data_IF_952631100092
#
_entry.id   IF_952631100092
#
_cell.length_a   1.000
_cell.length_b   1.000
_cell.length_c   1.000
_cell.angle_alpha   90.00
_cell.angle_beta   90.00
_cell.angle_gamma   90.00
#
_symmetry.space_group_name_H-M   'P 1'
#
loop_
_entity.id
_entity.type
_entity.pdbx_description
1 polymer ?
#
# COMPACT_ATOMS: atom_id res chain seq x y z
N UNK A 1 4.03 -2.72 -9.27
CA UNK A 1 3.26 -1.67 -8.19
C UNK A 1 1.95 -0.90 -8.62
N UNK A 2 0.59 -1.29 -7.69
CA UNK A 2 -0.04 -1.26 -7.98
C UNK A 2 -0.54 0.06 -7.41
N UNK A 3 0.26 1.01 -7.20
CA UNK A 3 -0.10 2.11 -7.15
C UNK A 3 -0.84 3.19 -8.62
N UNK A 4 -1.63 4.10 -8.06
CA UNK A 4 -2.48 4.83 -8.94
C UNK A 4 -1.97 6.33 -8.82
N UNK A 5 -2.63 6.53 -7.59
CA UNK A 5 -2.26 8.28 -6.50
C UNK A 5 -0.96 8.01 -5.76
N UNK A 6 -0.78 9.48 -5.87
CA UNK A 6 0.45 9.97 -4.91
C UNK A 6 -0.08 9.84 -3.60
N UNK A 7 -1.37 9.81 -2.87
CA UNK A 7 -1.45 9.31 -1.52
C UNK A 7 -1.50 8.02 -1.34
N UNK A 8 -1.54 6.67 -2.40
CA UNK A 8 -1.16 5.16 -1.87
C UNK A 8 0.29 5.01 -2.45
N UNK A 9 1.18 6.34 -2.84
CA UNK A 9 2.47 5.86 -3.05
C UNK A 9 3.18 5.89 -1.92
N UNK A 10 2.55 7.92 -1.42
CA UNK A 10 3.54 8.67 -0.26
C UNK A 10 2.93 8.54 0.76
N UNK A 11 1.48 8.32 0.99
CA UNK A 11 1.19 8.02 2.34
C UNK A 11 -0.28 9.49 2.36
N UNK A 12 -1.11 9.64 3.29
CA UNK A 12 -1.63 10.86 3.36
C UNK A 12 -0.65 12.02 4.11
N UNK A 13 -1.86 13.11 3.99
CA UNK A 13 -1.46 14.60 4.55
C UNK A 13 -0.91 14.15 6.20
N UNK A 14 -0.07 14.60 6.23
CA UNK A 14 0.72 14.78 8.39
C UNK A 14 1.29 16.20 8.71
N UNK A 15 0.43 16.57 9.59
CA UNK A 15 0.74 18.06 9.49
C UNK A 15 0.89 17.98 11.25
N UNK A 16 1.54 19.36 11.53
CA UNK A 16 1.89 19.76 13.02
C UNK A 16 0.85 19.77 13.68
N UNK A 17 -0.35 20.06 13.36
CA UNK A 17 -1.80 19.88 13.67
C UNK A 17 -1.99 18.95 13.51
N UNK A 18 -2.55 17.75 14.92
CA UNK A 18 -2.91 16.35 15.03
C UNK A 18 -4.21 16.65 14.80
N UNK A 19 -5.16 18.03 14.55
CA UNK A 19 -6.45 17.68 14.32
C UNK A 19 -6.81 18.22 12.86
N UNK A 20 -7.59 17.89 12.04
CA UNK A 20 -8.02 18.46 10.86
C UNK A 20 -8.86 20.10 10.75
N UNK A 21 -9.13 20.31 9.86
CA UNK A 21 -9.57 21.43 9.15
C UNK A 21 -11.19 21.78 10.51
N UNK A 22 -11.57 20.25 11.13
CA UNK A 22 -12.43 19.68 11.14
C UNK A 22 -12.65 19.55 13.13
N UNK A 23 -11.38 19.80 13.33
CA UNK A 23 -10.94 19.11 14.79
C UNK A 23 -11.24 17.79 15.02
N UNK A 24 -10.93 17.11 14.25
CA UNK A 24 -10.65 15.72 13.99
C UNK A 24 -8.98 14.94 14.06
N UNK A 25 -9.27 14.39 14.50
CA UNK A 25 -7.55 13.45 14.44
C UNK A 25 -7.64 13.05 13.24
N UNK A 26 -6.64 13.50 12.50
CA UNK A 26 -6.08 12.85 11.09
C UNK A 26 -5.33 11.78 11.39
N UNK A 27 -6.07 10.37 10.68
CA UNK A 27 -5.29 9.18 10.96
C UNK A 27 -4.34 9.41 9.96
N UNK A 28 -2.99 8.66 10.09
CA UNK A 28 -2.17 8.95 9.83
C UNK A 28 -2.58 7.60 8.91
N UNK A 29 -2.28 8.14 7.27
CA UNK A 29 -2.26 7.12 5.97
C UNK A 29 -1.00 7.17 5.70
N UNK A 30 -0.59 5.42 5.61
CA UNK A 30 0.83 5.60 5.07
C UNK A 30 0.70 4.81 3.49
N UNK A 31 2.14 4.89 3.29
CA UNK A 31 1.87 4.34 1.78
C UNK A 31 2.41 2.92 1.74
N UNK A 32 1.83 2.51 0.13
CA UNK A 32 2.19 1.10 -0.04
C UNK A 32 3.34 0.66 -0.13
N UNK A 33 4.53 1.49 -0.40
CA UNK A 33 6.25 1.17 -0.73
C UNK A 33 6.55 0.84 1.10
N UNK A 34 6.60 1.95 2.13
CA UNK A 34 6.23 1.83 3.47
C UNK A 34 5.93 0.56 4.00
N UNK A 35 4.94 0.31 4.21
CA UNK A 35 4.32 -1.14 4.83
C UNK A 35 4.68 -2.38 3.57
N UNK A 36 5.49 -2.51 2.85
CA UNK A 36 5.61 -3.56 2.00
C UNK A 36 6.47 -3.97 1.82
N UNK A 37 7.33 -3.37 0.50
CA UNK A 37 8.46 -3.68 0.27
C UNK A 37 9.51 -2.92 0.96
N UNK A 38 9.37 -1.80 1.54
CA UNK A 38 10.64 -1.53 2.19
C UNK A 38 10.39 -2.19 3.95
N UNK A 39 9.03 -2.48 4.73
CA UNK A 39 9.39 -2.89 5.94
C UNK A 39 9.84 -4.53 5.84
N UNK A 40 9.38 -4.86 4.66
CA UNK A 40 9.60 -6.74 4.45
C UNK A 40 11.45 -7.18 5.17
N UNK A 41 12.58 -5.90 4.27
CA UNK A 41 13.85 -6.39 4.50
C UNK A 41 14.23 -5.80 5.79
N UNK A 42 13.51 -5.06 6.51
CA UNK A 42 13.26 -4.74 7.77
C UNK A 42 13.41 -5.94 8.85
N UNK A 43 12.22 -6.30 8.88
CA UNK A 43 12.12 -7.91 9.49
C UNK A 43 12.97 -8.59 9.07
N UNK A 44 13.22 -9.09 8.00
CA UNK A 44 13.96 -10.42 7.37
C UNK A 44 15.21 -10.50 7.59
N UNK A 45 15.81 -9.03 8.08
CA UNK A 45 16.90 -9.00 8.58
C UNK A 45 17.41 -8.96 9.62
N UNK A 46 16.10 -8.24 10.94
CA UNK A 46 16.38 -8.80 12.36
C UNK A 46 16.74 -9.52 13.03
N UNK A 47 17.26 -9.40 13.70
CA UNK A 47 17.94 -10.46 14.74
C UNK A 47 16.89 -10.79 15.99
N UNK A 48 15.90 -12.21 15.68
CA UNK A 48 15.02 -12.73 16.48
C UNK A 48 15.65 -12.79 17.50
N UNK A 49 16.74 -13.24 18.00
CA UNK A 49 16.84 -13.49 19.67
C UNK A 49 17.41 -12.58 19.95
N UNK A 50 17.40 -11.40 19.16
CA UNK A 50 17.50 -9.72 19.66
C UNK A 50 16.58 -9.19 19.42
N UNK A 51 15.57 -9.35 20.25
CA UNK A 51 14.00 -8.65 19.46
C UNK A 51 14.03 -7.95 18.32
N UNK A 52 14.68 -8.53 17.26
CA UNK A 52 15.11 -7.77 16.03
C UNK A 52 15.71 -6.86 15.91
N UNK A 53 16.73 -6.57 16.68
CA UNK A 53 17.62 -5.71 16.59
C UNK A 53 18.74 -5.90 14.88
N UNK A 54 19.09 -5.21 14.63
CA UNK A 54 19.20 -4.10 14.46
C UNK A 54 18.41 -3.60 13.17
N UNK A 55 18.30 -4.00 12.45
CA UNK A 55 17.41 -3.47 11.04
C UNK A 55 15.54 -3.90 11.41
N UNK A 56 15.34 -4.74 12.53
CA UNK A 56 14.01 -4.94 12.51
C UNK A 56 13.40 -3.84 13.67
N UNK A 57 13.94 -2.95 13.96
CA UNK A 57 14.09 -1.91 15.13
C UNK A 57 14.17 -0.66 14.53
N UNK A 58 13.71 0.24 14.36
CA UNK A 58 13.52 1.44 13.69
C UNK A 58 14.70 2.01 14.81
N UNK A 59 14.43 1.87 16.16
CA UNK A 59 15.54 2.55 16.91
C UNK A 59 17.15 2.05 17.12
N UNK A 60 17.48 0.82 15.90
CA UNK A 60 18.43 0.45 15.96
C UNK A 60 19.02 0.01 14.69
N UNK A 61 17.75 0.29 13.54
CA UNK A 61 18.33 -0.20 12.54
C UNK A 61 19.04 0.16 11.64
N UNK A 62 19.28 1.69 11.95
CA UNK A 62 20.65 2.39 10.93
C UNK A 62 22.23 2.50 11.61
N UNK A 63 22.55 1.43 12.79
CA UNK A 63 23.21 0.66 13.14
C UNK A 63 23.87 -0.12 12.29
N UNK A 64 23.26 -1.17 11.28
CA UNK A 64 23.46 -2.22 10.48
C UNK A 64 23.50 -1.33 9.02
N UNK A 65 24.94 -1.33 8.56
CA UNK A 65 25.20 -0.19 7.12
C UNK A 65 24.13 -0.80 6.05
N UNK A 66 23.69 -2.03 6.01
CA UNK A 66 23.05 -2.50 5.08
C UNK A 66 21.39 -1.30 4.81
N UNK A 67 21.56 -1.06 6.35
CA UNK A 67 19.94 0.24 6.11
C UNK A 67 20.52 1.48 5.10
N UNK A 68 21.72 1.82 4.95
CA UNK A 68 21.50 2.95 4.20
C UNK A 68 21.17 2.34 2.40
N UNK A 69 21.76 1.32 1.97
CA UNK A 69 21.54 0.24 0.92
C UNK A 69 20.11 -0.09 1.29
N UNK A 70 19.53 -0.62 1.74
CA UNK A 70 18.35 -0.92 1.99
C UNK A 70 17.45 0.82 1.13
N UNK A 71 17.54 1.33 1.97
CA UNK A 71 16.74 2.90 1.86
C UNK A 71 17.62 3.28 0.35
N UNK A 72 18.81 3.54 0.02
CA UNK A 72 18.89 4.09 -1.48
C UNK A 72 18.02 2.92 -2.67
N UNK A 73 17.23 1.97 -2.05
CA UNK A 73 16.63 0.97 -3.29
C UNK A 73 15.60 2.22 -2.47
N UNK A 74 14.92 2.03 -1.65
CA UNK A 74 13.32 2.67 -1.36
C UNK A 74 13.28 4.17 -2.05
N UNK A 75 14.59 4.75 -1.99
CA UNK A 75 14.77 6.03 -2.80
C UNK A 75 14.59 5.79 -4.09
N UNK A 76 15.69 4.90 -5.03
CA UNK A 76 15.32 4.31 -6.33
C UNK A 76 13.82 4.05 -6.38
N UNK A 77 13.40 3.44 -5.71
CA UNK A 77 11.59 3.59 -5.81
C UNK A 77 10.74 4.51 -6.27
N UNK A 78 11.25 5.72 -5.66
CA UNK A 78 10.71 6.63 -5.77
C UNK A 78 10.89 7.54 -7.06
N UNK A 79 12.64 7.00 -7.47
CA UNK A 79 12.83 7.88 -8.41
C UNK A 79 12.68 6.97 -9.62
N UNK A 80 11.86 6.07 -9.89
CA UNK A 80 11.48 5.27 -10.60
C UNK A 80 10.18 5.87 -11.08
N UNK A 81 9.59 6.43 -9.68
CA UNK A 81 7.91 5.99 -9.29
C UNK A 81 7.69 7.73 -10.39
N UNK A 82 8.78 8.87 -10.03
CA UNK A 82 8.26 10.37 -10.80
C UNK A 82 9.19 9.61 -12.21
N UNK A 83 9.42 9.82 -12.35
CA UNK A 83 10.86 9.75 -13.81
C UNK A 83 10.02 8.52 -14.65
N UNK A 84 9.86 7.33 -14.57
CA UNK A 84 9.92 6.62 -15.38
C UNK A 84 8.24 5.90 -15.45
N UNK A 85 7.52 6.22 -13.87
CA UNK A 85 5.98 5.52 -14.20
C UNK A 85 5.25 6.99 -14.24
N UNK A 86 6.04 8.19 -14.39
CA UNK A 86 5.59 9.47 -14.43
C UNK A 86 4.12 9.81 -13.23
N UNK A 87 4.82 9.08 -12.56
CA UNK A 87 3.97 9.14 -11.04
C UNK A 87 3.76 10.50 -10.02
N UNK A 88 2.60 11.38 -10.36
CA UNK A 88 2.80 12.95 -9.73
C UNK A 88 3.06 12.76 -8.30
N UNK A 89 3.61 13.83 -7.70
CA UNK A 89 4.02 14.19 -6.55
C UNK A 89 2.67 14.25 -5.79
N UNK A 90 2.83 14.81 -4.19
CA UNK A 90 1.58 15.12 -3.36
C UNK A 90 1.30 16.71 -3.61
N UNK A 91 -0.05 16.89 -4.10
CA UNK A 91 -0.34 18.85 -4.46
C UNK A 91 -0.21 19.72 -3.09
N UNK A 92 0.07 18.80 -2.26
CA UNK A 92 0.29 20.27 -1.16
C UNK A 92 1.16 21.16 -0.60
N UNK A 93 1.02 22.12 -0.69
CA UNK A 93 2.33 23.54 -0.50
C UNK A 93 3.09 22.99 1.01
N UNK A 94 2.37 22.52 1.90
CA UNK A 94 2.95 22.41 3.24
C UNK A 94 3.25 21.19 3.24
N UNK A 95 3.63 20.19 2.39
CA UNK A 95 4.06 19.13 2.28
C UNK A 95 5.71 19.48 1.43
N UNK A 96 5.14 20.22 0.72
CA UNK A 96 6.72 20.82 -0.18
C UNK A 96 7.72 21.68 0.52
N UNK A 97 6.97 22.56 1.60
CA UNK A 97 7.51 23.74 2.52
C UNK A 97 7.87 22.36 3.91
N UNK A 98 8.03 21.66 4.26
CA UNK A 98 8.14 20.68 5.51
C UNK A 98 9.78 20.74 5.53
N UNK A 99 10.17 21.15 6.37
CA UNK A 99 11.85 21.30 6.31
C UNK A 99 12.55 19.98 7.88
N UNK A 100 13.67 19.53 7.02
CA UNK A 100 14.59 18.64 8.29
C UNK A 100 15.68 19.35 8.89
N UNK A 101 16.40 19.02 9.67
CA UNK A 101 17.61 19.63 9.63
C UNK A 101 18.41 18.13 9.70
N UNK A 102 19.81 18.50 9.04
CA UNK A 102 20.73 17.82 9.08
C UNK A 102 22.00 18.08 9.14
N UNK A 103 22.89 17.53 9.63
CA UNK A 103 24.77 17.59 9.69
C UNK A 103 25.11 16.78 8.67
N UNK A 104 25.94 18.49 7.67
CA UNK A 104 26.71 17.98 6.66
C UNK A 104 27.91 17.60 7.04
N UNK A 105 28.86 17.18 5.98
CA UNK A 105 30.17 16.82 5.82
C UNK A 105 31.06 17.55 6.75
N UNK A 106 30.53 18.49 6.61
CA UNK A 106 31.29 19.69 7.72
C UNK A 106 31.25 20.07 9.50
N UNK A 107 29.98 18.78 9.60
CA UNK A 107 29.54 19.06 10.64
C UNK A 107 28.40 20.44 11.04
N UNK A 108 27.94 21.12 10.17
CA UNK A 108 27.46 22.00 10.19
C UNK A 108 25.53 21.76 10.22
N UNK A 109 24.52 22.39 10.49
CA UNK A 109 23.29 21.95 10.86
C UNK A 109 23.05 22.91 9.77
N UNK A 110 22.60 22.11 8.80
CA UNK A 110 21.42 22.38 7.53
C UNK A 110 20.15 22.13 6.92
N UNK A 111 19.34 23.36 7.23
CA UNK A 111 17.98 23.14 7.13
C UNK A 111 17.57 22.84 5.38
N UNK A 112 16.86 21.70 4.99
CA UNK A 112 16.43 21.25 3.73
C UNK A 112 14.75 21.28 3.70
N UNK A 113 14.33 21.81 2.59
CA UNK A 113 13.08 21.37 2.58
C UNK A 113 12.82 20.29 1.47
N UNK A 114 11.43 19.53 1.67
CA UNK A 114 11.11 18.55 0.85
C UNK A 114 10.87 19.32 -0.64
N UNK A 115 10.52 20.04 -0.68
CA UNK A 115 10.81 20.87 -2.39
C UNK A 115 12.10 20.76 -2.79
N UNK A 116 13.49 20.98 -1.83
CA UNK A 116 14.67 20.91 -2.87
C UNK A 116 15.13 19.86 -2.91
N UNK A 117 14.48 18.25 -2.59
CA UNK A 117 15.07 17.25 -2.74
C UNK A 117 13.98 16.44 -3.66
N UNK A 118 12.94 17.27 -4.62
CA UNK A 118 12.10 16.28 -5.77
C UNK A 118 13.06 16.10 -6.73
N UNK A 119 14.42 16.77 -7.00
CA UNK A 119 15.18 16.21 -8.40
C UNK A 119 16.65 16.18 -7.86
N UNK A 120 16.93 14.69 -7.69
CA UNK A 120 17.78 13.93 -7.63
C UNK A 120 19.46 14.53 -8.38
N UNK A 121 19.13 14.87 -9.71
CA UNK A 121 20.26 15.86 -10.52
C UNK A 121 20.71 16.99 -9.89
N UNK A 122 19.34 17.78 -8.81
CA UNK A 122 20.09 19.14 -8.46
C UNK A 122 20.77 18.46 -7.17
N UNK A 123 20.84 17.45 -6.70
CA UNK A 123 21.32 16.74 -5.33
C UNK A 123 22.90 16.06 -5.84
N UNK A 124 23.07 16.07 -7.19
CA UNK A 124 24.40 15.55 -8.01
C UNK A 124 24.16 14.51 -7.99
N UNK A 125 23.21 13.18 -7.68
CA UNK A 125 23.40 11.68 -8.13
C UNK A 125 21.76 11.69 -8.84
N UNK A 126 22.30 10.21 -9.31
CA UNK A 126 20.80 9.04 -10.15
C UNK A 126 21.40 7.84 -9.67
N UNK A 127 20.58 7.35 -10.31
CA UNK A 127 20.83 5.68 -10.23
C UNK A 127 21.29 4.92 -11.57
N UNK A 128 21.89 4.36 -11.72
CA UNK A 128 22.27 3.10 -12.77
C UNK A 128 20.89 2.85 -13.48
N UNK A 129 20.88 3.14 -14.51
CA UNK A 129 19.35 2.86 -15.75
C UNK A 129 19.89 1.38 -16.13
N UNK A 130 19.35 -0.16 -15.00
CA UNK A 130 19.65 -1.20 -15.82
C UNK A 130 17.75 -1.39 -16.55
N UNK A 131 17.84 -2.09 -17.50
CA UNK A 131 17.26 -1.79 -18.78
C UNK A 131 15.38 -2.19 -18.71
N UNK A 132 14.67 -2.57 -19.28
CA UNK A 132 13.33 -3.08 -18.37
C UNK A 132 13.25 -3.55 -17.02
N UNK A 133 12.25 -2.95 -16.55
CA UNK A 133 11.70 -3.38 -15.08
C UNK A 133 11.30 -4.48 -14.92
N UNK A 134 11.63 -5.76 -14.19
CA UNK A 134 11.36 -7.12 -14.64
C UNK A 134 10.05 -7.06 -13.98
N UNK A 135 9.75 -6.37 -12.47
CA UNK A 135 8.29 -6.56 -12.03
C UNK A 135 7.22 -5.66 -13.04
N UNK A 136 7.54 -4.47 -13.88
CA UNK A 136 6.48 -4.09 -14.99
C UNK A 136 5.98 -4.77 -15.26
N UNK A 137 4.64 -4.78 -15.33
CA UNK A 137 3.68 -5.96 -16.18
C UNK A 137 3.07 -7.02 -15.80
N UNK A 138 3.99 -7.40 -14.68
CA UNK A 138 3.87 -8.23 -13.79
C UNK A 138 2.68 -8.49 -12.81
N UNK A 139 1.14 -8.72 -13.51
CA UNK A 139 0.20 -8.65 -12.78
C UNK A 139 -0.29 -9.42 -12.35
N UNK A 140 -0.96 -9.64 -11.12
CA UNK A 140 -0.95 -10.70 -10.26
C UNK A 140 -2.47 -11.21 -11.45
N UNK A 141 -2.72 -12.90 -11.22
CA UNK A 141 -3.42 -13.74 -11.70
C UNK A 141 -4.69 -14.24 -10.77
N UNK A 142 -5.69 -14.57 -11.18
CA UNK A 142 -6.39 -15.37 -10.37
C UNK A 142 -6.36 -16.49 -9.51
N UNK A 143 -6.14 -17.04 -8.69
CA UNK A 143 -6.37 -17.90 -7.54
C UNK A 143 -6.53 -19.50 -8.15
N UNK A 144 -6.05 -20.63 -8.72
CA UNK A 144 -6.62 -21.79 -9.14
C UNK A 144 -7.48 -21.98 -7.85
N UNK A 145 -8.77 -23.57 -8.41
CA UNK A 145 -9.02 -24.13 -7.75
C UNK A 145 -10.21 -23.24 -5.99
N UNK A 146 -10.50 -22.08 -6.50
CA UNK A 146 -11.48 -21.51 -5.64
C UNK A 146 -13.13 -22.04 -6.29
N UNK A 147 -13.79 -21.83 -4.88
CA UNK A 147 -15.04 -21.78 -5.39
C UNK A 147 -15.79 -20.20 -5.92
N UNK A 148 -16.16 -19.73 -6.86
CA UNK A 148 -16.31 -18.64 -7.35
C UNK A 148 -17.97 -18.11 -7.51
N UNK A 149 -18.62 -19.40 -6.85
CA UNK A 149 -19.89 -19.19 -7.37
C UNK A 149 -20.33 -18.37 -6.04
N UNK A 150 -21.16 -17.12 -6.16
CA UNK A 150 -21.99 -16.18 -5.97
C UNK A 150 -22.35 -16.66 -4.46
N UNK A 151 -22.22 -16.16 -3.45
CA UNK A 151 -22.35 -16.66 -2.13
C UNK A 151 -23.40 -16.04 -2.05
N UNK A 152 -24.63 -16.56 -0.71
CA UNK A 152 -25.59 -15.80 -0.51
C UNK A 152 -25.08 -14.32 0.07
N UNK A 153 -26.26 -13.57 0.09
CA UNK A 153 -25.96 -11.89 -0.09
C UNK A 153 -25.86 -12.33 1.45
N UNK A 154 -24.95 -11.75 2.03
CA UNK A 154 -25.17 -11.30 3.76
C UNK A 154 -26.04 -10.35 4.28
N UNK A 155 -26.76 -10.53 4.98
CA UNK A 155 -27.49 -10.00 5.94
C UNK A 155 -26.96 -8.86 6.44
N UNK A 156 -25.68 -8.64 7.54
CA UNK A 156 -24.74 -8.32 8.42
C UNK A 156 -23.84 -7.63 7.00
N UNK A 157 -23.99 -6.37 6.56
CA UNK A 157 -22.72 -5.56 5.92
C UNK A 157 -22.56 -4.80 6.29
N UNK A 158 -21.16 -4.09 6.32
CA UNK A 158 -20.06 -3.09 6.84
C UNK A 158 -20.54 -2.20 5.67
N UNK A 159 -20.96 -0.78 5.80
CA UNK A 159 -21.39 0.47 4.97
C UNK A 159 -20.00 1.53 5.25
N UNK A 160 -19.88 2.37 4.30
CA UNK A 160 -19.03 3.47 4.94
C UNK A 160 -19.27 4.54 5.60
N UNK A 161 -20.81 4.09 5.96
CA UNK A 161 -21.46 4.81 6.59
C UNK A 161 -21.32 4.34 8.61
N UNK A 162 -20.92 3.21 8.61
CA UNK A 162 -20.87 2.13 9.64
C UNK A 162 -19.58 1.54 9.89
N UNK A 163 -18.68 1.69 10.99
CA UNK A 163 -17.75 0.96 11.97
C UNK A 163 -18.21 -0.02 12.34
N UNK A 164 -17.13 -1.27 12.08
CA UNK A 164 -17.34 -2.88 13.58
C UNK A 164 -15.82 -2.13 13.41
N UNK A 165 -15.61 -2.41 14.53
CA UNK A 165 -14.11 -2.57 14.96
C UNK A 165 -14.07 -4.62 15.24
N UNK A 166 -13.06 -5.27 14.88
CA UNK A 166 -12.45 -6.39 15.15
C UNK A 166 -11.16 -6.52 15.78
N UNK A 167 -11.19 -7.54 16.67
CA UNK A 167 -9.78 -7.68 17.19
C UNK A 167 -8.85 -8.74 16.45
N UNK A 168 -8.01 -8.42 15.50
CA UNK A 168 -6.91 -9.73 15.25
C UNK A 168 -6.04 -10.16 16.18
N UNK A 169 -6.66 -11.52 16.02
CA UNK A 169 -5.56 -12.28 17.30
C UNK A 169 -4.35 -13.33 16.18
N UNK A 170 -3.51 -13.65 17.13
CA UNK A 170 -2.42 -14.78 16.16
C UNK A 170 -3.11 -16.06 15.94
N UNK A 171 -3.24 -16.58 14.48
CA UNK A 171 -3.80 -17.82 13.58
C UNK A 171 -5.24 -17.77 14.26
N UNK A 172 -5.92 -16.68 14.22
CA UNK A 172 -7.58 -16.41 13.93
C UNK A 172 -7.52 -15.56 12.25
N UNK A 173 -8.37 -16.08 11.44
CA UNK A 173 -8.88 -15.73 10.45
C UNK A 173 -10.30 -14.79 10.65
N UNK A 174 -10.64 -13.35 10.64
CA UNK A 174 -11.78 -13.10 10.25
C UNK A 174 -12.27 -12.50 8.93
N UNK A 175 -13.43 -12.71 9.47
CA UNK A 175 -14.57 -12.32 8.12
C UNK A 175 -15.46 -11.80 7.85
N UNK A 176 -15.14 -10.57 6.69
CA UNK A 176 -16.35 -9.00 7.15
C UNK A 176 -16.93 -9.02 5.80
N UNK A 177 -18.60 -9.31 5.09
CA UNK A 177 -18.53 -8.29 3.99
C UNK A 177 -18.98 -7.00 3.69
N UNK A 178 -18.15 -6.20 3.15
CA UNK A 178 -18.11 -4.64 3.09
C UNK A 178 -19.09 -4.58 1.57
N UNK A 179 -19.78 -3.43 1.83
CA UNK A 179 -21.18 -3.35 0.79
C UNK A 179 -19.32 -1.93 0.04
N UNK A 180 -19.86 -2.13 -1.50
CA UNK A 180 -18.81 -1.34 -2.10
C UNK A 180 -19.53 -0.18 -2.62
N UNK A 181 -19.49 0.86 -2.75
CA UNK A 181 -20.32 2.23 -2.75
C UNK A 181 -20.89 2.50 -3.88
N UNK A 182 -22.49 3.00 -4.32
CA UNK A 182 -23.13 2.82 -5.07
C UNK A 182 -22.46 3.64 -6.47
N UNK A 183 -21.64 4.39 -6.17
CA UNK A 183 -20.76 4.95 -7.37
C UNK A 183 -20.39 4.37 -8.18
N UNK A 184 -19.80 3.30 -6.97
CA UNK A 184 -18.92 1.62 -8.39
C UNK A 184 -19.34 1.09 -8.38
N UNK A 185 -21.09 0.70 -8.22
CA UNK A 185 -22.09 0.55 -9.22
C UNK A 185 -22.71 0.84 -10.29
N UNK A 186 -22.81 2.16 -10.43
CA UNK A 186 -23.38 2.46 -11.38
C UNK A 186 -23.12 2.87 -12.67
N UNK A 187 -22.30 2.10 -13.26
CA UNK A 187 -21.39 2.29 -14.46
C UNK A 187 -22.02 1.66 -15.36
N UNK A 188 -22.01 2.73 -16.63
CA UNK A 188 -21.92 1.94 -18.00
C UNK A 188 -21.64 3.64 -18.62
N UNK A 189 -20.92 4.78 -18.20
CA UNK A 189 -21.41 5.94 -19.25
C UNK A 189 -19.70 6.61 -19.11
N UNK A 190 -18.91 6.76 -18.09
CA UNK A 190 -17.90 7.50 -17.97
C UNK A 190 -16.41 6.80 -18.09
N UNK A 191 -16.01 7.27 -18.69
CA UNK A 191 -13.99 7.13 -18.87
C UNK A 191 -13.51 7.08 -18.42
N UNK A 192 -13.39 7.73 -17.02
CA UNK A 192 -12.51 7.22 -15.84
C UNK A 192 -13.30 7.04 -14.53
N UNK A 193 -13.30 5.95 -14.57
CA UNK A 193 -13.93 5.32 -13.16
C UNK A 193 -12.68 6.10 -11.93
N UNK A 194 -13.42 6.28 -10.65
CA UNK A 194 -11.67 6.92 -9.68
C UNK A 194 -11.37 5.18 -9.58
N UNK A 195 -9.84 5.31 -8.96
CA UNK A 195 -9.80 4.18 -8.04
C UNK A 195 -10.77 3.77 -6.97
N UNK A 196 -10.82 2.35 -6.84
CA UNK A 196 -11.64 1.72 -5.49
C UNK A 196 -10.43 0.68 -4.81
N UNK A 197 -10.80 1.90 -3.17
CA UNK A 197 -9.70 0.93 -2.50
C UNK A 197 -10.52 0.37 -1.22
N UNK A 198 -10.36 -0.33 -0.48
CA UNK A 198 -10.60 -1.00 0.73
C UNK A 198 -9.81 -0.04 1.94
N UNK A 199 -10.40 0.54 2.87
CA UNK A 199 -9.70 1.48 3.99
C UNK A 199 -9.89 0.64 5.15
N UNK A 200 -9.22 0.57 5.71
CA UNK A 200 -8.69 -0.37 7.20
C UNK A 200 -8.38 0.84 8.00
N UNK A 201 -8.75 0.90 9.16
CA UNK A 201 -8.39 1.73 10.47
C UNK A 201 -7.93 0.78 11.47
N UNK A 202 -6.55 1.23 11.67
CA UNK A 202 -5.93 0.30 12.79
C UNK A 202 -5.59 0.74 13.91
N UNK A 203 -5.57 0.20 15.39
CA UNK A 203 -4.94 0.44 16.27
C UNK A 203 -4.04 -0.90 16.84
N UNK A 204 -3.30 -0.07 17.02
CA UNK A 204 -1.82 -0.98 17.63
C UNK A 204 -1.14 -0.43 18.58
N UNK A 205 -0.11 -1.56 18.92
CA UNK A 205 0.95 -1.05 19.94
C UNK A 205 2.48 -0.88 19.14
N UNK A 206 2.73 0.49 19.40
CA UNK A 206 3.97 0.61 19.02
C UNK A 206 5.29 -0.09 19.11
N UNK A 207 5.25 -0.71 20.00
CA UNK A 207 6.18 -1.60 20.34
C UNK A 207 6.66 -3.35 19.66
N UNK A 208 5.48 -3.34 18.99
CA UNK A 208 5.21 -4.28 18.53
C UNK A 208 5.05 -4.33 16.89
N UNK A 209 5.80 -5.61 16.51
CA UNK A 209 5.82 -6.04 14.75
C UNK A 209 4.80 -6.64 14.75
N UNK A 210 3.40 -6.13 14.05
CA UNK A 210 2.05 -6.08 13.40
C UNK A 210 2.14 -6.54 12.00
N UNK A 211 2.04 -7.83 11.23
CA UNK A 211 1.37 -8.29 10.39
C UNK A 211 0.26 -8.63 10.04
N UNK A 212 -0.77 -8.54 9.24
CA UNK A 212 -1.99 -8.96 8.69
C UNK A 212 -1.99 -8.78 7.00
N UNK A 213 -2.71 -10.03 6.25
CA UNK A 213 -2.89 -9.70 5.00
C UNK A 213 -4.15 -9.84 4.72
N UNK A 214 -4.70 -9.50 3.63
CA UNK A 214 -6.21 -9.28 3.48
C UNK A 214 -6.24 -9.52 1.99
N UNK A 215 -6.96 -10.25 1.97
CA UNK A 215 -8.35 -11.05 1.05
C UNK A 215 -9.41 -10.85 0.86
N UNK A 216 -9.54 -10.44 -0.80
CA UNK A 216 -10.71 -10.22 -0.88
C UNK A 216 -11.85 -10.98 -1.88
N UNK A 217 -12.64 -11.43 -1.84
CA UNK A 217 -13.83 -12.31 -2.61
C UNK A 217 -12.81 -13.86 -2.67
N UNK A 218 -12.43 -14.47 -1.47
CA UNK A 218 -12.08 -15.39 -1.13
C UNK A 218 -13.10 -16.35 -0.54
N UNK A 219 -14.25 -17.66 -0.67
CA UNK A 219 -14.72 -18.20 0.07
C UNK A 219 -13.90 -18.53 1.69
N UNK A 220 -14.41 -18.47 2.76
CA UNK A 220 -14.52 -19.04 3.94
C UNK A 220 -13.87 -20.31 3.82
N UNK A 221 -12.40 -20.86 4.26
CA UNK A 221 -12.14 -22.17 4.17
C UNK A 221 -11.35 -22.59 3.13
N UNK A 222 -11.07 -21.27 2.04
CA UNK A 222 -10.24 -21.56 0.69
C UNK A 222 -9.32 -20.53 0.80
N UNK A 223 -8.63 -19.73 2.02
CA UNK A 223 -8.02 -18.78 2.12
C UNK A 223 -6.37 -19.43 2.04
N UNK A 224 -5.99 -20.52 2.34
CA UNK A 224 -4.57 -21.61 2.05
C UNK A 224 -4.21 -21.16 0.39
N UNK A 225 -5.21 -21.31 -0.72
CA UNK A 225 -5.00 -21.09 -1.73
C UNK A 225 -4.96 -20.20 -2.33
N UNK A 226 -4.93 -18.88 -1.92
CA UNK A 226 -4.39 -17.77 -2.10
C UNK A 226 -3.12 -17.26 -1.45
N UNK A 227 -2.34 -16.95 -2.56
CA UNK A 227 -1.13 -16.45 -2.16
C UNK A 227 -0.96 -15.14 -2.84
N UNK A 228 0.67 -14.36 -2.75
CA UNK A 228 0.79 -13.06 -2.55
C UNK A 228 1.14 -12.51 -4.07
N UNK A 229 0.93 -13.57 -4.97
CA UNK A 229 1.07 -12.88 -6.55
C UNK A 229 -0.75 -13.65 -7.35
N UNK A 230 -1.59 -13.86 -6.53
CA UNK A 230 -2.75 -13.84 -6.39
C UNK A 230 -3.95 -12.83 -6.51
N UNK A 231 -5.02 -12.24 -7.72
CA UNK A 231 -5.40 -11.24 -7.88
C UNK A 231 -6.43 -11.49 -6.33
N UNK A 232 -6.74 -12.27 -5.63
CA UNK A 232 -7.39 -11.77 -4.28
C UNK A 232 -6.45 -11.34 -3.24
N UNK A 233 -5.40 -11.48 -3.60
CA UNK A 233 -4.59 -10.76 -2.65
C UNK A 233 -4.67 -9.24 -2.60
N UNK A 234 -5.15 -8.85 -1.72
CA UNK A 234 -5.23 -7.07 -1.71
C UNK A 234 -3.85 -6.56 -1.54
N UNK A 235 -2.96 -7.43 -0.34
CA UNK A 235 -1.62 -6.77 0.22
C UNK A 235 -1.89 -7.20 1.20
N UNK A 236 -0.48 -6.91 1.94
CA UNK A 236 -0.44 -7.01 3.53
C UNK A 236 -0.74 -5.25 4.22
N UNK A 237 -0.86 -5.25 5.36
CA UNK A 237 0.04 -3.97 6.31
C UNK A 237 0.72 -4.41 6.92
N UNK A 238 1.46 -3.77 7.31
CA UNK A 238 2.96 -4.74 8.12
C UNK A 238 3.68 -3.25 8.86
N UNK A 239 4.12 -3.23 10.31
CA UNK A 239 4.45 -2.40 11.29
C UNK A 239 5.75 -2.71 11.19
N UNK A 240 6.96 -1.74 11.24
CA UNK A 240 7.61 -2.31 12.26
C UNK A 240 8.13 -1.65 13.17
N UNK A 241 8.24 -2.28 14.45
CA UNK A 241 8.68 -1.96 16.09
C UNK A 241 9.65 -0.81 16.34
N UNK A 242 8.70 -0.18 16.93
CA UNK A 242 9.95 1.67 16.99
C UNK A 242 9.30 1.78 18.69
N UNK A 243 10.53 2.36 19.37
CA UNK A 243 10.11 2.88 20.86
C UNK A 243 10.61 1.65 21.74
N UNK A 244 10.97 2.19 22.93
CA UNK A 244 10.78 1.91 24.49
C UNK A 244 10.00 1.65 25.39
N UNK A 245 9.38 0.17 26.09
CA UNK A 245 8.58 0.22 27.09
C UNK A 245 9.63 0.90 28.03
N UNK A 246 9.80 2.04 28.17
CA UNK A 246 10.26 2.01 29.61
C UNK A 246 9.10 2.80 30.90
N UNK A 247 8.41 1.43 31.51
CA UNK A 247 7.93 0.79 32.78
C UNK A 247 6.40 1.45 32.97
N UNK A 248 5.55 1.97 31.26
CA UNK A 248 4.74 2.17 31.21
C UNK A 248 3.93 1.95 29.83
N UNK A 249 3.45 1.50 29.34
CA UNK A 249 3.43 0.86 27.89
C UNK A 249 3.34 2.34 26.88
N UNK A 250 4.08 2.04 25.81
CA UNK A 250 3.51 3.57 24.88
C UNK A 250 1.93 3.63 24.21
N UNK A 251 1.27 4.81 24.44
CA UNK A 251 0.06 4.99 24.01
C UNK A 251 -0.28 4.13 22.11
N UNK A 252 -1.13 3.39 22.50
CA UNK A 252 -1.85 2.70 21.26
C UNK A 252 -1.71 3.68 20.14
N UNK A 253 -1.26 3.48 18.86
CA UNK A 253 -1.38 4.71 17.80
C UNK A 253 -2.62 3.84 16.95
N UNK A 254 -2.91 4.83 16.30
CA UNK A 254 -4.08 4.68 15.24
C UNK A 254 -3.34 5.09 13.76
N UNK A 255 -3.33 4.55 12.88
CA UNK A 255 -3.43 4.22 11.43
C UNK A 255 -4.37 3.92 10.48
N UNK A 256 -4.56 4.63 9.20
CA UNK A 256 -5.12 3.83 8.08
C UNK A 256 -4.43 3.49 7.49
N UNK A 257 -4.83 2.45 6.12
CA UNK A 257 -4.10 1.48 4.95
C UNK A 257 -5.02 1.73 4.08
N UNK A 258 -5.18 1.98 2.91
CA UNK A 258 -5.21 1.78 1.76
C UNK A 258 -4.75 0.48 0.73
N UNK A 259 -6.26 -0.58 0.65
CA UNK A 259 -5.67 -1.00 0.02
C UNK A 259 -6.22 -1.25 -1.67
N UNK A 260 -5.73 -1.07 -2.93
CA UNK A 260 -5.53 -0.82 -3.68
C UNK A 260 -6.38 -2.38 -4.54
N UNK A 261 -7.90 -2.29 -5.16
CA UNK A 261 -8.67 -3.16 -4.99
C UNK A 261 -8.63 -3.39 -6.60
N UNK A 262 -8.14 -2.54 -7.65
CA UNK A 262 -8.11 -2.00 -8.84
C UNK A 262 -7.82 -3.66 -9.49
N UNK A 263 -6.59 -4.53 -9.11
CA UNK A 263 -6.42 -5.75 -10.29
C UNK A 263 -7.49 -6.77 -9.89
N UNK A 264 -8.34 -6.84 -8.97
CA UNK A 264 -9.33 -7.77 -8.43
C UNK A 264 -10.62 -7.66 -9.11
N UNK A 265 -11.00 -6.72 -9.01
CA UNK A 265 -12.44 -5.62 -9.45
C UNK A 265 -12.01 -6.11 -10.85
N UNK A 266 -10.59 -5.80 -11.78
CA UNK A 266 -11.08 -6.31 -13.46
C UNK A 266 -10.60 -7.67 -13.60
N UNK A 267 -10.22 -8.95 -12.63
CA UNK A 267 -10.52 -9.94 -12.93
C UNK A 267 -11.99 -10.81 -12.49
N UNK A 268 -12.28 -9.99 -11.50
CA UNK A 268 -13.93 -10.27 -11.10
C UNK A 268 -14.80 -10.39 -12.03
N UNK A 269 -14.95 -9.74 -13.17
CA UNK A 269 -15.54 -8.74 -13.90
C UNK A 269 -15.56 -10.33 -14.87
N UNK A 270 -16.99 -10.83 -15.19
CA UNK A 270 -16.69 -11.63 -16.59
C UNK A 270 -16.60 -10.68 -17.73
N UNK A 271 -15.44 -11.81 -18.47
CA UNK A 271 -14.68 -11.01 -19.91
C UNK A 271 -15.85 -11.65 -20.69
N UNK A 272 -17.05 -10.63 -21.09
CA UNK A 272 -17.47 -11.37 -22.33
C UNK A 272 -16.48 -11.25 -23.36
N UNK A 273 -16.72 -12.56 -23.45
CA UNK A 273 -16.03 -13.11 -24.90
C UNK A 273 -16.89 -12.46 -26.32
N UNK A 274 -15.58 -11.57 -27.12
CA UNK A 274 -16.32 -10.97 -28.25
C UNK A 274 -17.12 -11.93 -29.17
N UNK A 275 -18.20 -11.71 -29.36
CA UNK A 275 -18.42 -12.90 -30.00
C UNK A 275 -17.49 -12.73 -31.45
N UNK A 276 -17.09 -13.83 -31.99
CA UNK A 276 -16.30 -14.04 -32.98
C UNK A 276 -16.97 -13.54 -34.53
N UNK A 277 -16.34 -12.91 -35.15
CA UNK A 277 -17.01 -12.13 -36.18
C UNK A 277 -17.44 -12.99 -37.19
N UNK A 278 -18.78 -12.57 -37.76
CA UNK A 278 -19.69 -13.04 -38.67
C UNK A 278 -18.07 -13.39 -39.56
N UNK A 279 -17.69 -14.31 -40.52
CA UNK A 279 -17.79 -14.27 -41.50
C UNK A 279 -18.42 -13.95 -42.54
N UNK A 280 -18.24 -12.78 -43.17
CA UNK A 280 -19.05 -12.54 -44.41
C UNK A 280 -18.55 -13.21 -45.62
N UNK A 281 -19.41 -14.52 -45.87
CA UNK A 281 -19.36 -14.88 -47.31
C UNK A 281 -19.57 -14.20 -48.63
N UNK A 282 -19.07 -14.21 -49.63
CA UNK A 282 -19.41 -13.14 -50.57
C UNK A 282 -20.21 -14.07 -51.65
N UNK A 283 -21.16 -13.97 -51.34
CA UNK A 283 -22.43 -13.89 -52.58
C UNK A 283 -21.82 -14.12 -53.96
N UNK A 284 -21.60 -15.11 -54.99
CA UNK A 284 -21.26 -15.71 -56.17
C UNK A 284 -22.59 -14.83 -57.18
N UNK A 285 -22.26 -13.90 -57.54
CA UNK A 285 -23.62 -13.68 -58.76
C UNK A 285 -23.04 -14.01 -59.98
N UNK A 286 -24.01 -14.62 -60.36
CA UNK A 286 -24.52 -15.32 -61.71
C UNK A 286 -24.71 -14.09 -62.82
#
# INVERSE_FOLDING_TARGET
MAVSTPKEFYGGKFCSAELDDKGKQQHKVTGSLEVGAHTAPHIWLGDLDQANQEMGDLSTAARDPVFYSNHSNVDRMWHVWSTKLGGPFLPYQEWLDTSFVFYDADKRPVRTKVSNVLDTRKLGYTYEEHGELPWLGKRPKPATGIDRRPGKRSANKVTSSSYTTVTLRNDENVYMTVARPEEARAGRGSSKKAPEALVVDITLDPCEYVKFDVLVNVPKGQEYKVGPRNAEFAGSFTHVPHGRSFGGGMAMIQVSYQFALRELLRTSSPARERPAGHHHRPRQRR
#
